data_IF_876249911097
#
_entry.id   IF_876249911097
#
_cell.length_a   1.000
_cell.length_b   1.000
_cell.length_c   1.000
_cell.angle_alpha   90.00
_cell.angle_beta   90.00
_cell.angle_gamma   90.00
#
_symmetry.space_group_name_H-M   'P 1'
#
loop_
_entity.id
_entity.type
_entity.pdbx_description
1 polymer ?
#
# COMPACT_ATOMS: atom_id res chain seq x y z
N UNK A 1 -60.27 -8.09 17.95
CA UNK A 1 -59.89 -8.09 16.50
C UNK A 1 -58.31 -7.82 17.67
N UNK A 2 -57.47 -8.41 18.11
CA UNK A 2 -56.35 -8.26 18.53
C UNK A 2 -55.09 -8.99 17.57
N UNK A 3 -54.28 -8.13 17.45
CA UNK A 3 -53.03 -8.70 16.31
C UNK A 3 -52.27 -8.34 17.37
N UNK A 4 -51.60 -9.61 18.23
CA UNK A 4 -50.33 -9.94 18.63
C UNK A 4 -49.27 -10.17 17.38
N UNK A 5 -47.67 -8.85 17.59
CA UNK A 5 -46.70 -9.13 16.39
C UNK A 5 -45.61 -10.26 17.59
N UNK A 6 -45.36 -11.49 17.56
CA UNK A 6 -43.71 -11.80 18.27
C UNK A 6 -43.39 -11.67 16.45
N UNK A 7 -42.35 -11.20 16.55
CA UNK A 7 -40.92 -11.40 15.74
C UNK A 7 -39.85 -11.98 16.45
N UNK A 8 -39.53 -12.85 16.49
CA UNK A 8 -38.32 -13.84 17.13
C UNK A 8 -37.33 -13.18 16.37
N UNK A 9 -36.04 -12.83 17.01
CA UNK A 9 -34.53 -12.43 16.43
C UNK A 9 -34.09 -13.60 16.20
N UNK A 10 -34.26 -13.85 14.89
CA UNK A 10 -33.14 -15.37 14.59
C UNK A 10 -31.78 -14.89 14.46
N UNK A 11 -30.79 -14.97 15.22
CA UNK A 11 -29.38 -14.80 15.17
C UNK A 11 -28.97 -15.99 14.13
N UNK A 12 -28.69 -15.52 12.63
CA UNK A 12 -27.93 -16.65 12.35
C UNK A 12 -26.95 -15.88 11.13
N UNK A 13 -25.72 -16.27 10.82
CA UNK A 13 -24.41 -15.82 11.32
C UNK A 13 -24.32 -14.96 10.05
N UNK A 14 -23.30 -13.98 10.30
CA UNK A 14 -22.42 -13.93 8.79
C UNK A 14 -21.11 -14.57 8.70
N UNK A 15 -20.64 -15.68 9.08
CA UNK A 15 -19.32 -15.72 8.78
C UNK A 15 -18.66 -15.07 7.55
N UNK A 16 -17.51 -14.57 8.05
CA UNK A 16 -17.01 -13.08 7.20
C UNK A 16 -16.10 -13.73 5.83
N UNK A 17 -17.27 -13.81 4.46
CA UNK A 17 -15.80 -15.02 3.64
C UNK A 17 -14.72 -14.15 3.69
N UNK A 18 -13.49 -14.86 3.54
CA UNK A 18 -12.10 -14.46 3.46
C UNK A 18 -11.97 -13.48 2.35
N UNK A 19 -11.55 -12.53 2.78
CA UNK A 19 -11.06 -11.33 1.68
C UNK A 19 -10.60 -11.87 0.63
N UNK A 20 -11.25 -11.77 -0.62
CA UNK A 20 -10.95 -12.47 -2.04
C UNK A 20 -9.24 -11.68 -1.98
N UNK A 21 -8.75 -13.02 -2.50
CA UNK A 21 -7.37 -13.19 -2.34
C UNK A 21 -6.93 -12.52 -3.64
N UNK A 22 -6.81 -11.38 -4.21
CA UNK A 22 -6.30 -10.82 -5.03
C UNK A 22 -5.25 -11.60 -6.23
N UNK A 23 -5.09 -12.63 -7.12
CA UNK A 23 -4.54 -13.44 -7.63
C UNK A 23 -3.74 -11.88 -8.97
N UNK A 24 -3.00 -11.42 -8.71
CA UNK A 24 -1.91 -10.89 -9.35
C UNK A 24 -1.29 -11.67 -10.36
N UNK A 25 -1.55 -11.39 -11.56
CA UNK A 25 -0.57 -12.17 -12.71
C UNK A 25 0.72 -12.67 -12.35
N UNK A 26 1.24 -14.04 -12.10
CA UNK A 26 2.40 -14.32 -12.18
C UNK A 26 3.07 -14.20 -13.37
N UNK A 27 3.18 -13.06 -13.71
CA UNK A 27 4.45 -12.41 -14.43
C UNK A 27 5.92 -12.99 -14.52
N UNK A 28 5.87 -13.59 -15.26
CA UNK A 28 7.24 -14.18 -14.46
C UNK A 28 8.69 -13.70 -15.92
N UNK A 29 8.48 -12.53 -15.24
CA UNK A 29 9.72 -11.34 -15.33
C UNK A 29 10.56 -11.11 -14.08
N UNK A 30 11.40 -11.84 -13.76
CA UNK A 30 12.00 -11.05 -12.35
C UNK A 30 12.48 -9.73 -12.46
N UNK A 31 11.17 -9.17 -11.78
CA UNK A 31 10.91 -7.83 -11.47
C UNK A 31 11.81 -7.91 -10.08
N UNK A 32 12.86 -6.69 -10.61
CA UNK A 32 13.97 -6.05 -9.64
C UNK A 32 13.36 -5.20 -8.99
N UNK A 33 12.41 -4.51 -9.30
CA UNK A 33 11.49 -3.89 -8.18
C UNK A 33 10.50 -4.35 -7.43
N UNK A 34 11.41 -4.61 -6.19
CA UNK A 34 10.67 -5.95 -5.31
C UNK A 34 10.89 -4.65 -4.47
N UNK A 35 10.10 -4.75 -3.09
CA UNK A 35 10.08 -4.11 -1.92
C UNK A 35 10.96 -4.56 -0.69
N UNK A 36 12.09 -4.36 -0.60
CA UNK A 36 13.19 -5.42 0.20
C UNK A 36 12.87 -4.85 1.53
N UNK A 37 13.02 -5.32 2.79
CA UNK A 37 13.28 -5.18 3.91
C UNK A 37 15.20 -4.96 4.34
N UNK A 38 15.49 -3.71 4.79
CA UNK A 38 16.67 -2.64 4.73
C UNK A 38 17.50 -3.48 5.82
N UNK A 39 18.60 -4.54 5.13
CA UNK A 39 19.55 -4.98 6.07
C UNK A 39 20.27 -4.04 7.04
N UNK A 40 20.54 -2.80 7.01
CA UNK A 40 21.12 -2.14 8.06
C UNK A 40 19.79 -2.35 9.23
N UNK A 41 18.90 -2.29 9.05
CA UNK A 41 17.98 -2.26 10.05
C UNK A 41 17.61 -3.65 10.86
N UNK A 42 18.02 -4.89 10.13
CA UNK A 42 18.15 -6.13 10.55
C UNK A 42 17.72 -6.48 12.01
N UNK A 43 17.28 -6.98 12.50
CA UNK A 43 17.04 -7.60 14.26
C UNK A 43 16.83 -6.07 14.92
N UNK A 44 16.32 -4.72 14.38
CA UNK A 44 15.68 -3.71 15.21
C UNK A 44 14.48 -3.97 15.21
N UNK A 45 13.70 -3.77 16.22
CA UNK A 45 12.08 -3.44 16.58
C UNK A 45 11.89 -2.61 14.94
N UNK A 46 12.07 -1.41 14.50
CA UNK A 46 12.31 -0.99 13.23
C UNK A 46 12.36 -1.29 12.47
N UNK A 47 12.53 -2.26 12.16
CA UNK A 47 12.60 -3.22 10.74
C UNK A 47 11.77 -2.98 9.67
N UNK A 48 10.47 -3.52 10.71
CA UNK A 48 9.15 -3.76 9.54
C UNK A 48 8.45 -2.02 9.22
N UNK A 49 8.98 -1.29 9.68
CA UNK A 49 8.30 -0.26 9.71
C UNK A 49 8.91 0.57 8.28
N UNK A 50 10.43 0.52 7.95
CA UNK A 50 11.13 0.58 6.63
C UNK A 50 11.08 -0.42 5.53
N UNK A 51 11.21 -0.12 4.28
CA UNK A 51 11.63 -0.78 3.06
C UNK A 51 12.29 -0.04 2.39
N UNK A 52 12.59 -0.47 1.49
CA UNK A 52 13.51 0.06 -0.04
C UNK A 52 12.66 -0.67 -1.07
N UNK A 53 12.80 0.14 -1.84
CA UNK A 53 12.09 0.20 -3.12
C UNK A 53 13.46 0.16 -4.67
N UNK A 54 13.90 -0.37 -5.58
CA UNK A 54 14.57 -0.07 -6.47
C UNK A 54 13.42 0.72 -7.91
N UNK A 55 14.02 2.08 -8.19
CA UNK A 55 13.44 2.32 -9.27
C UNK A 55 13.67 1.71 -10.76
N UNK A 56 13.71 2.21 -11.59
CA UNK A 56 14.10 1.63 -13.13
C UNK A 56 15.75 1.94 -13.99
N UNK A 57 16.36 3.02 -13.04
CA UNK A 57 17.33 3.80 -13.04
C UNK A 57 18.46 2.81 -11.92
N UNK A 58 18.03 1.98 -11.37
CA UNK A 58 18.67 0.80 -10.29
C UNK A 58 18.79 1.93 -9.09
N UNK A 59 18.51 3.22 -9.18
CA UNK A 59 18.41 3.90 -7.65
C UNK A 59 17.18 3.31 -6.33
N UNK A 60 17.87 3.47 -5.83
CA UNK A 60 17.21 3.22 -4.64
C UNK A 60 16.20 3.79 -3.61
N UNK A 61 15.28 3.94 -3.04
CA UNK A 61 14.39 4.69 -2.56
C UNK A 61 13.86 4.20 -1.33
N UNK A 62 14.02 4.50 -0.06
CA UNK A 62 14.01 4.20 0.87
C UNK A 62 12.45 4.60 1.46
N UNK A 63 11.05 3.79 2.11
CA UNK A 63 9.90 4.24 2.54
C UNK A 63 9.46 3.59 3.83
N UNK A 64 9.05 4.15 4.83
CA UNK A 64 8.25 4.02 5.48
C UNK A 64 6.82 3.44 5.39
N UNK A 65 6.45 2.27 6.14
CA UNK A 65 5.31 1.59 5.64
C UNK A 65 4.49 1.14 6.58
N UNK A 66 3.22 1.85 5.78
CA UNK A 66 1.91 2.04 7.05
C UNK A 66 0.79 1.20 7.04
N UNK A 67 -0.12 0.26 7.52
CA UNK A 67 -0.89 -0.20 7.00
C UNK A 67 -1.78 0.55 6.72
N UNK A 68 -2.91 0.78 5.53
CA UNK A 68 -3.60 1.53 4.66
C UNK A 68 -4.63 2.42 5.50
N UNK A 69 -4.90 1.72 6.98
CA UNK A 69 -5.86 2.60 7.70
C UNK A 69 -4.98 3.26 8.14
N UNK A 70 -3.87 3.60 8.71
CA UNK A 70 -3.09 4.06 9.84
C UNK A 70 -2.10 5.13 8.76
N UNK A 71 -2.02 5.40 7.70
CA UNK A 71 -1.06 6.08 6.77
C UNK A 71 -1.08 7.65 6.98
N UNK A 72 -0.26 8.39 7.59
CA UNK A 72 -0.47 9.41 7.82
C UNK A 72 -0.36 10.35 6.46
N UNK A 73 -1.10 11.70 6.06
CA UNK A 73 -0.93 12.42 5.21
C UNK A 73 0.01 12.96 5.04
N UNK A 74 1.07 12.81 4.84
CA UNK A 74 2.68 14.14 4.70
C UNK A 74 2.47 14.31 3.49
N UNK A 75 2.76 16.00 3.13
CA UNK A 75 3.17 17.07 2.23
C UNK A 75 4.22 16.27 1.70
N UNK A 76 4.33 16.96 0.18
CA UNK A 76 5.38 16.78 -0.69
C UNK A 76 6.35 15.22 -0.35
N UNK A 77 5.40 14.21 -0.24
CA UNK A 77 5.94 13.04 -0.18
C UNK A 77 5.36 12.36 -1.28
N UNK A 78 6.19 11.10 -1.77
CA UNK A 78 5.71 10.03 -2.71
C UNK A 78 4.89 8.93 -1.94
N UNK A 79 3.69 8.97 -2.78
CA UNK A 79 2.87 7.89 -1.69
C UNK A 79 2.95 6.87 -2.88
N UNK A 80 3.16 5.48 -1.74
CA UNK A 80 3.28 4.06 -2.53
C UNK A 80 2.14 3.39 -2.54
N UNK A 81 0.83 2.35 -2.87
CA UNK A 81 0.34 1.51 -2.47
C UNK A 81 0.84 0.17 -3.21
N UNK A 82 1.39 -0.72 -2.19
CA UNK A 82 1.51 -2.03 -2.20
C UNK A 82 0.56 -3.42 -1.69
N UNK A 83 0.88 -4.44 -2.31
CA UNK A 83 0.12 -5.69 -1.95
C UNK A 83 1.54 -6.37 -1.68
N UNK A 84 1.45 -7.61 -0.42
CA UNK A 84 1.92 -9.02 -0.71
C UNK A 84 1.38 -10.25 -2.02
N UNK A 85 1.84 -10.98 -2.73
CA UNK A 85 1.66 -11.91 -2.95
C UNK A 85 1.80 -12.68 -2.76
N UNK A 86 1.42 -14.04 -3.31
CA UNK A 86 0.92 -15.62 -2.03
C UNK A 86 2.40 -15.81 -2.31
N UNK A 87 3.84 -15.36 -2.72
CA UNK A 87 4.76 -15.61 -1.83
C UNK A 87 5.58 -14.83 -1.26
N UNK A 88 4.95 -13.65 -0.73
CA UNK A 88 4.97 -12.60 0.37
C UNK A 88 5.33 -11.23 -0.35
N UNK A 89 5.73 -11.65 -1.78
CA UNK A 89 6.94 -10.60 -2.13
C UNK A 89 5.93 -9.19 -2.40
N UNK A 90 6.54 -7.99 -2.03
CA UNK A 90 5.55 -6.63 -2.73
C UNK A 90 5.63 -6.68 -3.89
N UNK A 91 4.38 -6.12 -4.24
CA UNK A 91 4.01 -5.54 -5.84
C UNK A 91 3.67 -4.11 -5.66
N UNK A 92 3.61 -3.38 -6.46
CA UNK A 92 3.58 -1.91 -6.64
C UNK A 92 1.98 -2.17 -7.16
N UNK A 93 1.05 -1.47 -6.27
CA UNK A 93 0.21 -1.16 -6.98
C UNK A 93 -0.68 0.34 -7.29
N UNK A 94 0.07 0.95 -6.99
CA UNK A 94 -0.12 2.74 -7.69
C UNK A 94 1.10 3.48 -7.05
N UNK A 95 2.09 4.61 -7.58
CA UNK A 95 2.42 5.50 -7.05
C UNK A 95 2.36 7.06 -7.14
N UNK A 96 2.17 8.04 -6.37
CA UNK A 96 1.92 8.98 -6.32
C UNK A 96 2.76 10.45 -5.78
N UNK A 97 2.47 11.50 -6.49
CA UNK A 97 3.04 12.57 -5.78
C UNK A 97 1.83 12.86 -4.53
N UNK A 98 1.74 13.01 -3.00
CA UNK A 98 0.52 13.92 -2.04
C UNK A 98 0.44 15.45 -2.66
N UNK A 99 1.58 16.18 -3.12
CA UNK A 99 1.60 17.60 -3.42
C UNK A 99 1.22 18.64 -2.01
N UNK A 100 0.78 19.74 -2.14
CA UNK A 100 0.78 20.40 -0.61
C UNK A 100 -0.51 19.96 0.20
N UNK A 101 -1.05 19.13 -0.31
CA UNK A 101 -2.42 19.00 0.16
C UNK A 101 -2.53 17.33 -0.21
N UNK A 102 -1.82 16.45 1.15
CA UNK A 102 -2.09 15.32 1.24
C UNK A 102 -3.17 14.47 1.46
N UNK A 103 -4.26 15.23 2.18
CA UNK A 103 -5.42 14.11 2.66
C UNK A 103 -6.21 13.80 1.89
N UNK A 104 -6.72 14.71 0.66
CA UNK A 104 -7.30 14.17 -0.51
C UNK A 104 -6.95 13.28 -1.04
N UNK A 105 -5.34 12.93 -1.73
CA UNK A 105 -4.75 11.80 -1.97
C UNK A 105 -4.75 10.72 -1.41
N UNK A 106 -4.54 10.72 0.28
CA UNK A 106 -4.42 9.54 0.78
C UNK A 106 -5.53 9.05 0.90
N UNK A 107 -6.90 9.59 1.55
CA UNK A 107 -8.04 9.53 1.12
C UNK A 107 -8.83 8.73 -0.07
N UNK A 108 -8.40 9.30 -1.23
CA UNK A 108 -8.80 9.03 -2.52
C UNK A 108 -7.69 7.23 -2.79
N UNK A 109 -6.43 7.16 -2.50
CA UNK A 109 -5.71 6.22 -2.16
C UNK A 109 -6.47 5.23 -1.41
N UNK A 110 -6.68 5.29 0.03
CA UNK A 110 -7.63 4.53 0.47
C UNK A 110 -9.06 3.59 -0.17
N UNK A 111 -9.46 4.69 -0.58
CA UNK A 111 -10.84 4.43 -1.20
C UNK A 111 -10.81 3.26 -2.23
N UNK A 112 -9.80 4.14 -3.64
CA UNK A 112 -9.40 2.80 -4.41
C UNK A 112 -8.81 1.46 -3.79
N UNK A 113 -8.00 1.82 -2.94
CA UNK A 113 -7.48 0.46 -2.51
C UNK A 113 -8.52 -0.81 -1.50
N UNK A 114 -9.35 -0.21 -1.11
CA UNK A 114 -10.45 -1.24 -0.65
C UNK A 114 -10.73 -2.32 -1.23
N UNK A 115 -10.51 -2.27 -2.73
CA UNK A 115 -10.82 -3.48 -3.24
C UNK A 115 -10.37 -4.62 -3.10
N UNK A 116 -8.76 -4.29 -3.12
CA UNK A 116 -7.68 -5.19 -2.45
C UNK A 116 -7.24 -5.85 -0.86
N UNK A 117 -8.47 -5.51 -0.43
CA UNK A 117 -8.70 -5.78 1.08
C UNK A 117 -7.82 -5.32 1.59
N UNK A 118 -7.25 -6.46 3.10
CA UNK A 118 -6.33 -6.27 4.27
C UNK A 118 -4.89 -6.30 3.94
N UNK A 119 -4.71 -6.67 3.03
CA UNK A 119 -3.21 -6.94 2.55
C UNK A 119 -2.59 -5.52 2.30
N UNK A 120 -3.16 -4.81 1.98
CA UNK A 120 -2.95 -3.43 1.09
C UNK A 120 -1.48 -2.68 2.50
N UNK A 121 -0.47 -2.34 2.04
CA UNK A 121 0.67 -1.36 2.63
C UNK A 121 0.30 0.02 2.03
N UNK A 122 0.60 1.48 2.56
CA UNK A 122 1.31 2.60 2.30
C UNK A 122 2.24 2.64 2.66
N UNK A 123 3.36 2.99 1.62
CA UNK A 123 4.66 3.26 1.72
C UNK A 123 4.94 5.12 1.39
N UNK A 124 5.37 5.66 2.35
CA UNK A 124 5.81 7.05 2.25
C UNK A 124 7.25 7.31 2.16
N UNK A 125 7.82 7.62 0.92
CA UNK A 125 9.13 8.72 1.11
C UNK A 125 8.75 9.78 0.90
N UNK A 126 9.84 10.43 2.11
CA UNK A 126 10.09 11.67 2.49
C UNK A 126 11.33 12.32 2.31
N UNK A 127 12.34 11.83 1.65
CA UNK A 127 13.75 12.16 1.30
C UNK A 127 13.97 12.54 -0.03
N UNK A 128 12.70 12.99 -0.45
CA UNK A 128 13.21 14.30 -1.98
C UNK A 128 12.64 15.17 -1.91
N UNK A 129 13.64 16.17 -1.38
CA UNK A 129 13.54 17.60 -0.60
C UNK A 129 12.76 18.40 -1.65
N UNK A 130 13.15 18.23 -3.24
CA UNK A 130 12.94 19.34 -4.04
C UNK A 130 11.33 18.75 -5.02
N UNK A 131 10.77 19.65 -5.37
CA UNK A 131 9.28 19.64 -6.57
C UNK A 131 10.47 18.39 -8.05
N UNK A 132 11.27 18.77 -7.73
CA UNK A 132 12.27 18.30 -9.42
C UNK A 132 12.61 16.91 -8.74
N UNK A 133 12.86 16.64 -7.18
CA UNK A 133 13.80 15.41 -6.92
C UNK A 133 12.86 14.60 -6.92
N UNK A 134 11.12 15.14 -6.74
CA UNK A 134 10.42 14.29 -6.07
C UNK A 134 9.63 13.33 -7.77
N UNK A 135 9.43 14.00 -8.80
CA UNK A 135 8.82 14.54 -10.26
C UNK A 135 10.03 13.32 -10.71
N UNK A 136 11.30 13.29 -10.53
CA UNK A 136 12.29 12.40 -11.20
C UNK A 136 12.32 10.68 -10.33
N UNK A 137 12.09 10.89 -9.03
CA UNK A 137 11.40 9.90 -8.12
C UNK A 137 10.37 9.04 -8.66
N UNK A 138 9.31 9.71 -8.95
CA UNK A 138 7.37 9.45 -9.45
C UNK A 138 7.96 8.61 -10.59
N UNK A 139 8.45 9.26 -11.76
CA UNK A 139 8.68 8.97 -12.68
C UNK A 139 9.52 7.88 -12.83
N UNK A 140 10.93 7.52 -11.57
CA UNK A 140 11.78 6.15 -11.69
C UNK A 140 11.12 4.98 -10.83
N UNK A 141 10.25 5.31 -10.47
CA UNK A 141 9.48 4.29 -9.44
C UNK A 141 7.92 3.43 -10.18
N UNK A 142 7.47 4.91 -11.19
CA UNK A 142 6.14 4.62 -11.38
C UNK A 142 5.94 3.56 -12.64
N UNK A 143 7.11 2.92 -13.12
CA UNK A 143 7.22 2.28 -14.03
C UNK A 143 7.65 0.62 -13.38
N UNK A 144 7.59 0.59 -12.27
CA UNK A 144 7.75 -0.46 -11.21
C UNK A 144 6.31 -1.14 -11.02
N UNK A 145 4.77 0.04 -11.19
CA UNK A 145 3.61 -0.65 -11.70
C UNK A 145 3.79 -1.93 -12.64
N UNK A 146 3.23 -2.88 -12.18
CA UNK A 146 2.93 -4.06 -13.03
C UNK A 146 1.66 -4.29 -13.95
#
# INVERSE_FOLDING_TARGET
MTLTYETEASTDGFAEAPAAQWIAPISGHENKTRGGSLKALAGMPISSRFCSWIGQSGRRYVFSVYPASECPAFPDAILMAAVRDMTGRRCVLSVRDTGAFPEPVVARARRELRTFGLGVELHLHLLAASPTERAAALADLAAAEG
#
